data_IF_620698478824
#
_entry.id   IF_620698478824
#
_cell.length_a   1.000
_cell.length_b   1.000
_cell.length_c   1.000
_cell.angle_alpha   90.00
_cell.angle_beta   90.00
_cell.angle_gamma   90.00
#
_symmetry.space_group_name_H-M   'P 1'
#
loop_
_entity.id
_entity.type
_entity.pdbx_description
1 polymer ?
#
# COMPACT_ATOMS: atom_id res chain seq x y z
N UNK A 1 -6.66 14.23 -13.67
CA UNK A 1 -6.63 14.06 -12.49
C UNK A 1 -5.47 12.83 -12.12
N UNK A 2 -5.74 11.04 -12.71
CA UNK A 2 -5.44 10.09 -12.48
C UNK A 2 -4.09 10.05 -12.83
N UNK A 3 -3.91 10.99 -14.12
CA UNK A 3 -2.69 11.01 -15.04
C UNK A 3 -2.18 11.72 -14.38
N UNK A 4 -2.36 12.98 -13.83
CA UNK A 4 -1.47 14.22 -12.74
C UNK A 4 -0.91 13.58 -11.59
N UNK A 5 -1.53 12.60 -11.28
CA UNK A 5 -1.33 12.15 -9.88
C UNK A 5 0.03 10.97 -9.70
N UNK A 6 -0.04 10.28 -11.31
CA UNK A 6 0.73 9.46 -11.76
C UNK A 6 1.62 9.85 -12.23
N UNK A 7 1.75 11.06 -12.55
CA UNK A 7 3.16 11.42 -13.20
C UNK A 7 4.10 12.26 -12.00
N UNK A 8 3.20 13.34 -10.79
CA UNK A 8 3.61 13.85 -9.72
C UNK A 8 4.47 12.52 -8.76
N UNK A 9 3.84 11.15 -8.84
CA UNK A 9 4.05 10.40 -7.64
C UNK A 9 5.22 9.24 -8.40
N UNK A 10 4.94 9.56 -10.03
CA UNK A 10 6.83 9.11 -10.73
C UNK A 10 8.06 9.82 -10.75
N UNK A 11 7.53 11.58 -10.68
CA UNK A 11 8.69 12.15 -10.40
C UNK A 11 8.97 12.03 -9.38
N UNK A 12 8.53 11.94 -7.81
CA UNK A 12 8.50 11.72 -6.56
C UNK A 12 9.53 10.28 -6.38
N UNK A 13 9.20 9.50 -7.28
CA UNK A 13 10.20 8.09 -6.50
C UNK A 13 11.28 7.91 -7.73
N UNK A 14 11.06 8.77 -8.86
CA UNK A 14 12.72 9.43 -9.60
C UNK A 14 13.56 10.00 -8.61
N UNK A 15 12.68 10.79 -7.76
CA UNK A 15 13.85 11.50 -7.06
C UNK A 15 14.58 10.86 -5.80
N UNK A 16 13.77 9.92 -5.36
CA UNK A 16 13.98 8.99 -4.38
C UNK A 16 14.97 7.74 -4.84
N UNK A 17 15.05 7.38 -6.49
CA UNK A 17 15.84 6.28 -7.05
C UNK A 17 17.16 6.95 -7.36
N UNK A 18 17.10 8.45 -7.65
CA UNK A 18 17.70 8.96 -7.76
C UNK A 18 19.11 9.02 -7.22
N UNK A 19 18.59 9.06 -5.46
CA UNK A 19 19.25 9.31 -4.16
C UNK A 19 19.89 7.91 -3.58
N UNK A 20 19.42 6.48 -3.94
CA UNK A 20 19.49 5.32 -3.50
C UNK A 20 21.38 5.09 -3.44
N UNK A 21 21.39 4.91 -2.33
CA UNK A 21 23.25 4.43 -2.08
C UNK A 21 24.39 5.56 -2.10
N UNK A 22 23.32 6.83 -2.41
CA UNK A 22 24.20 8.23 -2.03
C UNK A 22 24.77 8.29 -0.53
N UNK A 23 25.26 9.36 -0.35
CA UNK A 23 25.14 10.11 1.05
C UNK A 23 24.61 10.41 1.11
N UNK A 24 23.79 9.94 2.38
CA UNK A 24 22.31 10.59 3.26
C UNK A 24 22.29 10.43 4.80
N UNK A 25 21.71 11.27 5.95
CA UNK A 25 21.04 11.11 6.69
C UNK A 25 20.25 10.13 7.25
N UNK A 26 20.12 9.26 8.10
CA UNK A 26 19.65 8.18 8.47
C UNK A 26 19.43 8.44 10.11
N UNK A 27 18.02 7.84 10.48
CA UNK A 27 18.00 7.92 12.15
C UNK A 27 16.86 6.45 11.97
N UNK A 28 16.50 6.32 13.57
CA UNK A 28 15.14 5.51 13.64
C UNK A 28 13.86 6.70 14.67
N UNK A 29 12.64 6.82 13.74
CA UNK A 29 12.13 7.79 14.46
C UNK A 29 11.17 7.05 15.95
N UNK A 30 11.24 5.67 16.02
CA UNK A 30 10.97 5.01 16.90
C UNK A 30 11.92 3.55 16.90
N UNK A 31 12.13 2.42 17.69
CA UNK A 31 13.19 1.24 17.21
C UNK A 31 12.15 0.49 16.30
N UNK A 32 13.23 0.02 15.60
CA UNK A 32 12.97 -0.70 14.09
C UNK A 32 12.02 0.05 12.93
N UNK A 33 11.64 1.65 13.08
CA UNK A 33 11.20 2.67 12.00
C UNK A 33 12.04 3.61 11.50
N UNK A 34 12.99 2.59 10.78
CA UNK A 34 13.89 3.85 10.20
C UNK A 34 13.62 4.88 8.92
N UNK A 35 14.01 5.62 9.14
CA UNK A 35 13.60 6.95 8.34
C UNK A 35 14.99 7.85 8.00
N UNK A 36 15.17 8.08 6.88
CA UNK A 36 16.15 9.34 5.99
C UNK A 36 15.91 10.67 5.45
N UNK A 37 16.69 11.10 5.20
CA UNK A 37 16.57 12.52 4.62
C UNK A 37 15.56 12.31 3.19
N UNK A 38 15.89 11.48 2.94
CA UNK A 38 15.21 10.96 1.40
C UNK A 38 13.74 11.01 1.81
N UNK A 39 13.57 10.60 2.41
CA UNK A 39 11.71 10.00 2.88
C UNK A 39 10.57 11.46 3.16
N UNK A 40 12.07 12.75 4.19
CA UNK A 40 11.47 13.85 4.49
C UNK A 40 11.44 15.03 2.98
N UNK A 41 12.44 14.62 1.80
CA UNK A 41 12.41 15.18 0.76
C UNK A 41 11.71 14.95 -0.04
N UNK A 42 11.23 13.25 -0.07
CA UNK A 42 10.14 12.97 -1.24
C UNK A 42 8.69 13.20 -0.65
N UNK A 43 8.41 13.64 0.46
CA UNK A 43 7.19 13.99 1.47
C UNK A 43 6.77 15.74 0.80
N UNK A 44 7.90 16.47 1.17
CA UNK A 44 7.79 17.72 0.84
C UNK A 44 7.64 18.07 -0.78
N UNK A 45 7.89 17.18 -1.54
CA UNK A 45 7.72 17.13 -2.84
C UNK A 45 5.98 16.86 -3.53
N UNK A 46 5.93 15.56 -2.42
CA UNK A 46 4.25 15.07 -3.09
C UNK A 46 3.63 16.54 -2.22
N UNK A 47 3.77 16.86 -1.09
CA UNK A 47 2.88 17.76 -0.51
C UNK A 47 2.82 19.25 -1.53
N UNK A 48 3.95 19.84 -1.60
CA UNK A 48 3.90 20.98 -2.91
C UNK A 48 2.94 20.67 -4.07
N UNK A 49 2.86 19.24 -5.03
CA UNK A 49 2.73 18.93 -5.93
C UNK A 49 1.52 18.82 -5.83
N UNK A 50 0.87 17.88 -4.55
CA UNK A 50 -0.42 17.66 -5.14
C UNK A 50 -1.36 18.00 -3.99
N UNK A 51 -0.75 18.84 -2.88
CA UNK A 51 -1.65 20.39 -2.44
C UNK A 51 -2.05 21.51 -3.77
N UNK A 52 -0.77 21.94 -4.85
CA UNK A 52 -1.26 22.21 -5.81
C UNK A 52 -2.52 21.80 -6.73
N UNK A 53 -2.58 20.47 -6.98
CA UNK A 53 -3.73 20.00 -7.54
C UNK A 53 -4.97 20.13 -7.44
N UNK A 54 -4.57 19.84 -5.85
CA UNK A 54 -6.37 19.78 -5.18
C UNK A 54 -6.04 20.48 -3.75
N UNK A 55 -6.12 21.88 -3.80
CA UNK A 55 -5.85 22.56 -2.57
C UNK A 55 -7.34 22.73 -1.57
N UNK A 56 -7.92 21.57 -1.87
CA UNK A 56 -9.21 21.78 -0.63
C UNK A 56 -8.92 20.56 0.48
N UNK A 57 -8.42 19.75 -0.48
CA UNK A 57 -7.63 18.32 0.28
C UNK A 57 -7.07 18.89 0.95
N UNK A 58 -7.44 17.80 2.33
CA UNK A 58 -6.28 17.31 3.78
C UNK A 58 -5.02 16.74 3.09
N UNK A 59 -4.28 16.59 4.57
CA UNK A 59 -3.29 15.98 3.99
C UNK A 59 -2.67 14.74 5.22
N UNK A 60 -2.31 13.80 5.06
CA UNK A 60 -1.68 12.60 5.90
C UNK A 60 -0.54 12.10 5.14
N UNK A 61 0.28 11.85 6.05
CA UNK A 61 1.40 11.56 5.38
C UNK A 61 2.40 10.61 6.92
N UNK A 62 3.10 9.68 6.41
CA UNK A 62 3.84 8.99 7.13
C UNK A 62 5.41 10.11 8.15
N UNK A 63 5.44 10.76 7.10
CA UNK A 63 6.80 11.44 7.49
C UNK A 63 6.16 13.37 8.04
N UNK A 64 5.23 13.68 7.90
CA UNK A 64 4.29 14.83 8.38
C UNK A 64 3.26 15.08 9.58
N UNK A 65 3.83 15.97 10.97
CA UNK A 65 2.87 16.18 11.56
C UNK A 65 1.37 15.98 11.25
N UNK A 66 0.59 14.86 11.79
CA UNK A 66 -1.07 14.97 11.19
C UNK A 66 -1.93 16.14 11.72
N UNK A 67 -2.22 16.51 10.92
CA UNK A 67 -3.28 18.06 11.05
C UNK A 67 -4.48 17.36 11.02
N UNK A 68 -5.35 17.16 12.58
CA UNK A 68 -6.68 17.40 12.99
C UNK A 68 -7.59 17.67 12.03
N UNK A 69 -7.90 18.73 11.66
CA UNK A 69 -8.49 19.32 10.26
C UNK A 69 -8.98 18.56 9.09
N UNK A 70 -8.03 17.60 8.82
CA UNK A 70 -8.15 16.53 7.56
C UNK A 70 -9.58 15.49 7.84
N UNK A 71 -9.78 15.44 9.23
CA UNK A 71 -10.83 14.34 9.89
C UNK A 71 -12.34 15.17 8.85
N UNK A 72 -12.28 16.89 8.74
CA UNK A 72 -13.54 17.58 8.68
C UNK A 72 -13.73 17.26 7.10
N UNK A 73 -12.40 16.97 6.39
CA UNK A 73 -12.35 17.14 4.63
C UNK A 73 -13.03 16.38 3.75
N UNK A 74 -13.51 16.67 3.25
CA UNK A 74 -14.17 15.42 2.08
C UNK A 74 -13.17 14.51 1.33
N UNK A 75 -11.93 15.78 0.95
CA UNK A 75 -11.15 15.30 0.23
C UNK A 75 -9.50 14.92 0.87
N UNK A 76 -8.73 14.22 1.22
CA UNK A 76 -7.39 13.72 1.88
C UNK A 76 -6.32 12.94 1.04
N UNK A 77 -5.47 13.53 1.00
CA UNK A 77 -4.33 12.94 0.41
C UNK A 77 -3.67 12.01 1.32
N UNK A 78 -3.43 11.14 0.82
CA UNK A 78 -3.02 9.72 1.92
C UNK A 78 -1.64 9.30 1.38
N UNK A 79 -0.57 9.91 1.71
CA UNK A 79 0.82 9.36 1.05
C UNK A 79 1.69 8.89 2.05
N UNK A 80 2.76 7.71 0.92
CA UNK A 80 3.86 7.07 1.91
C UNK A 80 5.13 7.26 1.20
N UNK A 81 5.51 8.71 1.17
CA UNK A 81 6.88 8.78 0.36
C UNK A 81 7.94 7.18 0.40
N UNK A 82 8.03 6.56 0.84
CA UNK A 82 9.23 5.55 0.95
C UNK A 82 8.63 3.73 1.71
N UNK A 83 7.55 3.61 1.07
CA UNK A 83 7.06 2.26 1.91
C UNK A 83 7.97 1.29 1.08
N UNK A 84 8.56 0.51 2.42
CA UNK A 84 9.53 -0.08 2.47
C UNK A 84 10.79 0.65 2.90
N UNK A 85 11.42 1.71 3.65
CA UNK A 85 12.18 2.16 3.20
C UNK A 85 13.66 1.08 4.02
N UNK A 86 12.88 -0.19 4.60
CA UNK A 86 14.69 -0.84 5.01
C UNK A 86 14.95 -1.64 3.19
N UNK A 87 14.13 -1.84 2.30
CA UNK A 87 14.66 -2.14 1.54
C UNK A 87 15.35 -0.97 0.46
N UNK A 88 14.67 -0.10 0.82
CA UNK A 88 15.52 1.33 -0.15
C UNK A 88 16.84 1.77 0.48
N UNK A 89 16.94 1.50 2.09
CA UNK A 89 18.22 1.43 2.68
C UNK A 89 19.23 0.70 2.35
N UNK A 90 18.60 -0.61 1.47
CA UNK A 90 19.68 -1.17 1.73
C UNK A 90 20.04 -1.45 -0.27
N UNK A 91 19.37 -0.77 -0.60
CA UNK A 91 19.83 -1.08 -2.32
C UNK A 91 18.83 -2.11 -3.22
N UNK A 92 17.68 -2.42 -2.25
CA UNK A 92 16.78 -3.64 -3.07
C UNK A 92 15.96 -2.87 -3.39
N UNK A 93 14.77 -3.61 -4.54
CA UNK A 93 13.54 -3.00 -5.09
C UNK A 93 12.39 -3.55 -4.89
N UNK A 94 12.42 -3.32 -3.25
CA UNK A 94 11.33 -3.59 -2.74
C UNK A 94 10.46 -2.74 -2.07
N UNK A 95 10.38 -1.54 -2.51
CA UNK A 95 10.22 -0.42 -2.33
C UNK A 95 8.99 0.05 -3.31
N UNK A 96 8.26 1.59 -2.67
CA UNK A 96 7.58 2.33 -3.87
C UNK A 96 7.05 3.78 -3.15
N UNK A 97 6.91 4.54 -3.47
CA UNK A 97 6.02 5.39 -3.17
C UNK A 97 4.53 5.05 -3.42
N UNK A 98 4.07 5.64 -1.94
CA UNK A 98 2.46 5.36 -2.46
C UNK A 98 1.40 6.74 -2.26
N UNK A 99 0.57 6.88 -3.09
CA UNK A 99 0.08 8.28 -2.89
C UNK A 99 -1.85 7.63 -3.65
N UNK A 100 -2.67 7.86 -2.89
CA UNK A 100 -3.71 8.07 -2.80
C UNK A 100 -4.81 9.22 -2.32
N UNK A 101 -5.69 9.75 -3.71
CA UNK A 101 -6.53 10.57 -2.58
C UNK A 101 -8.11 9.64 -1.95
N UNK A 102 -8.20 9.71 -1.06
CA UNK A 102 -9.53 9.57 -0.29
C UNK A 102 -10.22 10.43 -0.32
N UNK A 103 -11.76 10.47 -0.95
CA UNK A 103 -12.99 11.08 -0.76
C UNK A 103 -14.21 10.38 -0.50
N UNK A 104 -14.74 10.85 0.76
CA UNK A 104 -15.85 10.58 1.47
C UNK A 104 -15.65 9.28 2.25
N UNK A 105 -14.71 8.40 2.97
CA UNK A 105 -13.73 7.81 3.68
C UNK A 105 -13.43 6.55 2.71
N UNK A 106 -13.54 6.77 1.18
CA UNK A 106 -13.25 5.75 0.25
C UNK A 106 -11.68 6.51 -0.38
N UNK A 107 -11.41 5.29 -1.00
CA UNK A 107 -10.03 5.71 -1.96
C UNK A 107 -11.01 5.93 -3.46
N UNK A 108 -10.20 6.61 -3.81
CA UNK A 108 -10.85 7.66 -5.06
C UNK A 108 -9.74 7.26 -6.43
N UNK A 109 -8.32 7.57 -6.02
CA UNK A 109 -7.46 7.62 -6.93
C UNK A 109 -6.46 6.58 -5.89
N UNK A 110 -5.79 5.55 -6.46
CA UNK A 110 -4.31 4.55 -6.16
C UNK A 110 -3.43 4.80 -7.19
N UNK A 111 -2.28 5.25 -6.68
CA UNK A 111 -1.05 5.42 -7.39
C UNK A 111 0.37 4.52 -6.70
N UNK A 112 0.63 3.49 -7.42
CA UNK A 112 2.08 3.45 -6.67
C UNK A 112 3.41 3.30 -7.35
N UNK A 113 4.74 3.70 -6.95
CA UNK A 113 5.47 4.08 -7.88
C UNK A 113 7.01 3.52 -7.56
N UNK A 114 7.00 2.16 -8.23
CA UNK A 114 7.97 1.63 -7.79
C UNK A 114 9.40 1.30 -8.30
N UNK A 115 10.04 2.38 -9.08
CA UNK A 115 11.01 2.62 -9.64
C UNK A 115 12.12 1.58 -9.87
N UNK A 116 13.17 1.36 -8.93
CA UNK A 116 13.84 0.33 -8.73
C UNK A 116 13.02 -1.62 -9.55
N UNK A 117 11.79 -1.24 -9.91
CA UNK A 117 11.47 -2.53 -10.45
C UNK A 117 10.94 -2.48 -11.82
N UNK A 118 10.72 -0.99 -12.41
CA UNK A 118 10.23 0.20 -13.46
C UNK A 118 8.88 -0.24 -13.27
N UNK A 119 8.36 0.06 -12.22
CA UNK A 119 6.81 -0.21 -12.06
C UNK A 119 6.04 0.77 -12.33
N UNK A 120 5.20 0.86 -12.70
CA UNK A 120 3.77 2.42 -12.38
C UNK A 120 2.42 1.64 -12.39
N UNK A 121 1.71 1.68 -11.23
CA UNK A 121 0.92 0.91 -10.79
C UNK A 121 -0.31 2.65 -10.66
N UNK A 122 -1.55 2.02 -10.93
CA UNK A 122 -2.17 3.55 -10.91
C UNK A 122 -4.09 2.06 -11.08
N UNK A 123 -4.88 2.86 -9.84
CA UNK A 123 -6.25 3.12 -9.89
C UNK A 123 -7.11 3.90 -9.93
N UNK A 124 -8.41 4.27 -10.48
CA UNK A 124 -9.72 4.97 -9.83
C UNK A 124 -10.64 4.07 -10.00
N UNK A 125 -11.18 4.23 -8.98
CA UNK A 125 -12.56 3.72 -8.51
C UNK A 125 -13.27 3.64 -9.50
N UNK A 126 -13.99 2.50 -9.67
CA UNK A 126 -15.10 2.06 -10.99
C UNK A 126 -14.15 2.36 -12.18
N UNK A 127 -13.16 2.32 -12.38
CA UNK A 127 -12.54 2.43 -13.72
C UNK A 127 -11.32 1.10 -13.99
N UNK A 128 -11.29 0.56 -13.03
CA UNK A 128 -9.99 -0.80 -13.06
C UNK A 128 -8.56 0.36 -12.96
N UNK A 129 -7.50 -1.24 -12.63
CA UNK A 129 -6.44 -1.02 -12.54
C UNK A 129 -5.13 -1.12 -13.44
N UNK A 130 -4.20 -0.64 -13.39
CA UNK A 130 -3.59 -0.85 -14.20
C UNK A 130 -1.47 -0.99 -13.82
N UNK A 131 -1.34 -1.82 -14.57
CA UNK A 131 0.75 -1.77 -14.19
C UNK A 131 1.04 -1.53 -15.72
N UNK A 132 1.47 -0.20 -15.33
CA UNK A 132 2.51 0.90 -16.72
C UNK A 132 1.51 0.89 -18.38
N UNK A 133 0.67 0.65 -17.68
CA UNK A 133 -0.45 1.37 -18.92
C UNK A 133 -1.27 -0.49 -19.48
N UNK A 134 -0.68 -1.05 -18.65
CA UNK A 134 -1.05 -2.52 -19.11
C UNK A 134 -2.11 -2.80 -18.14
N UNK A 135 -3.82 -3.37 -18.55
CA UNK A 135 -4.88 -3.66 -17.31
C UNK A 135 -3.80 -5.12 -16.85
N UNK A 136 -4.19 -4.97 -14.90
CA UNK A 136 -4.19 -5.66 -14.48
C UNK A 136 -5.62 -6.96 -13.65
N UNK A 137 -5.10 -7.94 -13.66
CA UNK A 137 -6.03 -8.75 -13.01
C UNK A 137 -5.91 -9.82 -11.91
N UNK A 138 -6.40 -10.39 -10.85
CA UNK A 138 -6.35 -11.03 -9.89
C UNK A 138 -6.45 -12.07 -10.20
N UNK A 139 -5.64 -13.02 -9.42
CA UNK A 139 -5.49 -14.98 -10.71
C UNK A 139 -6.99 -15.44 -9.70
N UNK A 140 -7.85 -16.25 -10.48
CA UNK A 140 -8.81 -16.82 -10.40
C UNK A 140 -8.82 -18.22 -9.53
N UNK A 141 -7.62 -17.93 -8.69
CA UNK A 141 -8.11 -19.08 -7.75
C UNK A 141 -9.14 -19.20 -7.00
N UNK A 142 -9.42 -20.26 -7.00
CA UNK A 142 -10.77 -20.98 -5.74
C UNK A 142 -10.40 -21.98 -4.55
N UNK A 143 -9.35 -21.96 -4.35
CA UNK A 143 -8.25 -22.95 -3.60
C UNK A 143 -8.40 -22.06 -2.59
N UNK A 144 -7.98 -22.15 -1.11
CA UNK A 144 -6.99 -21.74 -0.50
C UNK A 144 -5.54 -22.40 -0.10
N UNK A 145 -5.67 -23.66 0.13
CA UNK A 145 -4.74 -24.32 0.11
C UNK A 145 -3.89 -24.83 -1.47
N UNK A 146 -2.13 -24.37 -1.16
CA UNK A 146 -1.82 -24.23 -2.29
C UNK A 146 -1.58 -22.22 -2.93
N UNK A 147 -2.50 -21.82 -1.95
CA UNK A 147 -2.46 -20.34 -2.77
C UNK A 147 -1.01 -19.53 -2.60
N UNK A 148 -0.56 -18.86 -3.16
CA UNK A 148 0.83 -17.94 -3.34
C UNK A 148 0.91 -16.65 -2.33
N UNK A 149 1.45 -16.87 -1.21
CA UNK A 149 1.66 -15.74 -0.48
C UNK A 149 3.23 -15.15 -0.37
N UNK A 150 3.12 -13.83 -0.53
CA UNK A 150 4.97 -12.63 -0.20
C UNK A 150 4.72 -13.13 1.13
N UNK A 151 5.90 -14.12 1.37
CA UNK A 151 6.18 -14.56 2.54
C UNK A 151 7.64 -15.18 3.21
N UNK A 152 8.17 -14.83 3.92
CA UNK A 152 9.72 -14.79 4.47
C UNK A 152 9.57 -16.54 5.00
N UNK A 153 8.34 -16.52 5.90
CA UNK A 153 8.16 -17.83 6.71
C UNK A 153 6.45 -17.72 6.49
N UNK A 154 6.23 -19.16 6.88
CA UNK A 154 4.42 -19.48 7.10
C UNK A 154 4.75 -20.19 8.48
N UNK A 155 3.48 -20.00 9.36
CA UNK A 155 3.11 -20.76 10.66
C UNK A 155 2.91 -22.38 9.99
N UNK A 156 2.91 -22.91 11.65
CA UNK A 156 2.64 -24.45 11.23
C UNK A 156 1.49 -24.40 10.49
N UNK A 157 0.32 -23.90 10.76
CA UNK A 157 -1.00 -23.68 9.92
C UNK A 157 -1.03 -23.77 8.86
N UNK A 158 -0.41 -23.09 8.32
CA UNK A 158 -0.27 -22.25 6.92
C UNK A 158 0.34 -22.86 6.02
N UNK A 159 1.19 -24.31 6.41
CA UNK A 159 2.11 -24.95 5.72
C UNK A 159 1.63 -25.59 4.33
N UNK A 160 0.41 -25.16 4.09
CA UNK A 160 -0.12 -25.67 3.10
C UNK A 160 -0.03 -24.53 1.44
N UNK A 161 0.41 -23.38 1.97
CA UNK A 161 0.12 -22.38 1.06
C UNK A 161 1.93 -22.58 0.84
N UNK A 162 1.75 -21.32 -0.41
CA UNK A 162 2.93 -21.57 -1.22
C UNK A 162 4.10 -20.08 -0.92
N UNK A 163 4.74 -20.10 -0.43
CA UNK A 163 5.84 -18.21 -0.24
C UNK A 163 6.09 -18.34 -1.63
N UNK A 164 6.17 -16.88 -2.24
CA UNK A 164 6.88 -16.33 -2.95
C UNK A 164 7.32 -15.40 -2.66
N UNK A 165 8.41 -14.60 -3.07
CA UNK A 165 9.46 -13.30 -3.32
C UNK A 165 8.30 -12.18 -2.32
N UNK A 166 8.77 -11.97 -1.19
CA UNK A 166 8.42 -10.69 -0.29
C UNK A 166 8.76 -9.21 -0.17
N UNK A 167 8.73 -8.61 -1.00
CA UNK A 167 9.29 -7.06 -0.87
C UNK A 167 9.06 -6.67 0.66
N UNK A 168 9.76 -5.62 0.37
CA UNK A 168 9.41 -5.20 2.65
C UNK A 168 8.25 -4.12 2.36
N UNK A 169 7.82 -3.33 0.97
CA UNK A 169 6.92 -2.36 0.89
C UNK A 169 5.61 -3.30 1.00
N UNK A 170 4.44 -2.96 1.97
CA UNK A 170 3.19 -3.27 1.94
C UNK A 170 2.19 -3.45 1.05
N UNK A 171 2.13 -2.00 0.29
CA UNK A 171 1.85 -1.58 -0.72
C UNK A 171 1.83 -2.41 -1.93
N UNK A 172 2.89 -3.11 -2.54
CA UNK A 172 4.35 -3.95 -3.64
C UNK A 172 3.49 -5.24 -3.29
N UNK A 173 3.15 -5.99 -2.07
CA UNK A 173 2.68 -7.24 -1.42
C UNK A 173 1.16 -7.06 -2.07
N UNK A 174 0.14 -6.20 -1.88
CA UNK A 174 -0.58 -5.85 -2.38
C UNK A 174 -1.31 -5.95 -3.64
N UNK A 175 -0.23 -5.05 -4.46
CA UNK A 175 -0.29 -4.94 -5.63
C UNK A 175 0.09 -6.47 -6.47
N UNK A 176 1.31 -7.10 -5.71
CA UNK A 176 1.50 -8.43 -6.23
C UNK A 176 -0.04 -9.68 -6.13
N UNK A 177 -0.88 -9.22 -5.32
CA UNK A 177 -1.94 -10.03 -5.30
C UNK A 177 -2.90 -9.69 -6.61
N UNK A 178 -3.32 -8.04 -6.72
CA UNK A 178 -3.65 -7.47 -7.90
C UNK A 178 -3.77 -7.36 -9.39
N UNK A 179 -2.09 -7.76 -9.52
CA UNK A 179 -1.17 -8.84 -10.86
C UNK A 179 -1.48 -10.11 -10.75
N UNK A 180 -2.11 -10.60 -10.00
CA UNK A 180 -2.22 -12.25 -9.89
C UNK A 180 -0.78 -12.87 -9.73
N UNK A 181 0.30 -12.56 -9.35
CA UNK A 181 1.57 -12.66 -8.64
C UNK A 181 1.22 -13.35 -7.69
N UNK A 182 0.31 -13.29 -6.97
CA UNK A 182 0.21 -13.76 -5.50
C UNK A 182 -1.36 -13.68 -5.45
N UNK A 183 -1.93 -14.92 -4.49
CA UNK A 183 -3.02 -15.26 -4.77
C UNK A 183 -3.81 -14.95 -3.02
N UNK A 184 -3.10 -14.37 -2.20
CA UNK A 184 -2.76 -14.15 -0.66
C UNK A 184 -2.44 -13.29 -0.51
N UNK A 185 -2.86 -12.01 0.62
CA UNK A 185 -1.60 -11.32 1.11
C UNK A 185 -2.48 -11.16 2.60
N UNK A 186 -2.26 -11.37 3.62
CA UNK A 186 -2.92 -11.37 5.28
C UNK A 186 -2.03 -10.60 5.86
N UNK A 187 -2.13 -9.23 6.98
CA UNK A 187 -1.86 -8.85 7.86
C UNK A 187 -3.07 -8.83 9.10
N UNK A 188 -2.13 -9.55 10.42
CA UNK A 188 -3.18 -10.00 11.91
C UNK A 188 -2.17 -8.79 12.87
N UNK A 189 -2.14 -7.50 12.30
CA UNK A 189 -1.44 -6.53 12.79
C UNK A 189 -2.03 -4.92 12.83
N UNK A 190 -1.93 -4.60 13.40
CA UNK A 190 -2.23 -2.64 13.35
C UNK A 190 -1.03 -2.26 12.15
N UNK A 191 -1.67 -1.63 11.28
CA UNK A 191 -1.19 -0.46 10.04
C UNK A 191 -1.90 0.58 10.00
N UNK A 192 -0.81 1.27 9.54
CA UNK A 192 -1.09 2.72 8.95
C UNK A 192 -2.19 2.74 7.83
N UNK A 193 -2.67 4.13 7.12
CA UNK A 193 -3.42 4.36 6.20
C UNK A 193 -2.76 4.38 5.18
N UNK A 194 -1.41 5.38 5.39
CA UNK A 194 -0.90 5.35 4.13
C UNK A 194 -0.23 4.33 3.63
N UNK A 195 -0.12 3.10 4.13
CA UNK A 195 1.11 1.93 3.88
C UNK A 195 0.10 1.48 2.35
N UNK A 196 -1.34 1.12 2.92
CA UNK A 196 -2.16 0.50 2.09
C UNK A 196 -3.06 1.46 1.07
N UNK A 197 -3.42 2.17 1.32
CA UNK A 197 -4.72 3.13 0.75
C UNK A 197 -4.55 2.55 -0.95
N UNK A 198 -3.75 3.07 -1.18
CA UNK A 198 -3.41 3.23 -2.38
C UNK A 198 -3.59 1.92 -3.05
N UNK A 199 -3.01 0.61 -2.45
CA UNK A 199 -2.17 -0.61 -3.27
C UNK A 199 -4.14 -1.22 -2.90
N UNK A 200 -4.97 -0.93 -2.01
CA UNK A 200 -6.07 -1.49 -1.91
C UNK A 200 -7.13 -1.25 -2.86
N UNK A 201 -7.21 -0.14 -3.33
CA UNK A 201 -7.85 0.25 -4.43
C UNK A 201 -7.55 0.09 -5.86
N UNK A 202 -5.71 -0.78 -5.80
CA UNK A 202 -5.36 -1.18 -7.12
C UNK A 202 -5.57 -2.59 -6.85
N UNK A 203 -5.84 -3.32 -5.90
CA UNK A 203 -6.31 -4.37 -5.75
C UNK A 203 -8.27 -4.73 -5.88
N UNK A 204 -8.87 -3.47 -5.70
CA UNK A 204 -10.07 -4.05 -5.42
C UNK A 204 -10.17 -3.74 -7.29
N UNK A 205 -10.02 -2.91 -7.53
CA UNK A 205 -10.25 -2.72 -8.93
C UNK A 205 -9.80 -3.60 -10.04
N UNK A 206 -8.84 -4.44 -9.89
CA UNK A 206 -8.18 -5.40 -10.30
C UNK A 206 -8.75 -6.35 -9.99
N UNK A 207 -9.89 -6.51 -9.19
CA UNK A 207 -10.91 -7.62 -8.68
C UNK A 207 -10.45 -8.79 -7.61
N UNK A 208 -9.62 -8.06 -6.91
CA UNK A 208 -9.17 -8.64 -5.95
C UNK A 208 -10.12 -8.42 -4.46
N UNK A 209 -11.17 -9.52 -3.50
CA UNK A 209 -11.78 -9.07 -2.52
C UNK A 209 -10.82 -8.78 -1.35
N UNK A 210 -10.79 -7.41 -0.99
CA UNK A 210 -10.15 -6.21 -0.27
C UNK A 210 -10.87 -6.28 0.84
N UNK A 211 -10.47 -6.62 2.35
CA UNK A 211 -11.47 -6.43 3.40
C UNK A 211 -10.35 -6.18 4.98
N UNK A 212 -10.46 -6.26 6.43
CA UNK A 212 -9.60 -5.91 7.08
C UNK A 212 -9.68 -7.48 7.44
N UNK A 213 -8.60 -7.81 8.79
CA UNK A 213 -8.41 -9.07 8.26
C UNK A 213 -9.56 -9.96 9.46
N UNK A 214 -10.96 -9.56 9.33
CA UNK A 214 -11.72 -9.87 10.02
C UNK A 214 -13.22 -9.87 9.23
N UNK A 215 -12.47 -9.73 8.14
CA UNK A 215 -13.69 -9.67 7.29
C UNK A 215 -14.39 -8.26 7.03
N UNK A 216 -14.08 -7.46 7.68
CA UNK A 216 -14.62 -6.06 7.82
C UNK A 216 -14.68 -5.46 6.56
N UNK A 217 -15.36 -4.07 6.22
CA UNK A 217 -14.75 -3.45 5.07
C UNK A 217 -13.80 -2.73 5.68
N UNK A 218 -12.67 -1.87 4.92
CA UNK A 218 -11.66 -0.79 5.32
C UNK A 218 -12.05 0.46 4.74
N UNK A 219 -11.91 1.27 5.70
CA UNK A 219 -12.81 2.64 5.65
C UNK A 219 -10.83 3.88 5.64
N UNK A 220 -11.04 4.99 5.33
CA UNK A 220 -9.65 5.44 5.25
C UNK A 220 -9.97 6.96 5.50
N UNK A 221 -9.15 8.11 6.02
CA UNK A 221 -9.23 8.96 7.08
C UNK A 221 -10.12 8.74 8.40
N UNK A 222 -9.26 8.16 9.24
CA UNK A 222 -9.48 8.03 10.16
C UNK A 222 -9.02 8.50 11.50
N UNK A 223 -9.57 8.93 12.97
CA UNK A 223 -8.64 9.85 13.52
C UNK A 223 -7.63 9.49 13.97
N UNK A 224 -6.79 8.29 13.91
CA UNK A 224 -6.03 7.56 14.58
C UNK A 224 -4.76 7.22 12.77
N UNK A 225 -5.78 7.19 12.21
CA UNK A 225 -4.71 7.29 10.61
C UNK A 225 -4.19 5.57 10.84
N UNK A 226 -4.96 4.44 11.30
CA UNK A 226 -4.96 2.90 11.29
C UNK A 226 -5.83 2.25 10.98
N UNK A 227 -5.69 0.88 10.54
CA UNK A 227 -6.33 -0.35 10.54
C UNK A 227 -5.85 -1.92 10.98
N UNK A 228 -6.60 -2.18 11.67
CA UNK A 228 -6.55 -3.56 11.95
C UNK A 228 -6.49 -4.46 10.95
N UNK A 229 -5.24 -4.96 10.29
CA UNK A 229 -4.95 -5.96 9.43
C UNK A 229 -5.58 -5.57 7.83
N UNK A 230 -4.95 -6.22 6.64
CA UNK A 230 -5.57 -6.30 5.63
C UNK A 230 -5.37 -7.85 5.03
N UNK A 231 -6.81 -8.09 4.03
CA UNK A 231 -6.65 -9.23 4.12
C UNK A 231 -7.33 -8.80 2.43
N UNK A 232 -6.44 -9.16 1.18
CA UNK A 232 -6.31 -8.73 0.34
C UNK A 232 -5.83 -10.40 -0.85
N UNK A 233 -6.96 -10.58 -1.55
CA UNK A 233 -6.89 -12.12 -1.86
C UNK A 233 -7.79 -12.33 -3.36
N UNK A 234 -7.71 -13.43 -4.40
CA UNK A 234 -8.39 -13.69 -5.35
C UNK A 234 -10.11 -14.17 -4.48
N UNK A 235 -10.99 -13.57 -5.14
CA UNK A 235 -12.30 -13.45 -4.04
C UNK A 235 -12.59 -14.78 -3.84
N UNK A 236 -12.54 -15.88 -5.12
CA UNK A 236 -12.80 -17.57 -4.30
C UNK A 236 -12.28 -17.87 -3.51
N UNK A 237 -11.12 -17.18 -2.80
CA UNK A 237 -10.75 -17.58 -1.82
C UNK A 237 -10.74 -16.89 -0.26
N UNK A 238 -11.79 -15.71 -0.22
CA UNK A 238 -11.96 -14.65 0.81
C UNK A 238 -12.33 -15.86 2.03
N UNK A 239 -13.43 -15.85 1.89
CA UNK A 239 -14.30 -16.54 3.14
C UNK A 239 -13.84 -17.49 3.89
N UNK A 240 -12.68 -18.45 3.18
CA UNK A 240 -11.52 -19.30 3.95
C UNK A 240 -10.71 -18.85 4.38
N UNK A 241 -10.24 -17.56 3.53
CA UNK A 241 -8.80 -17.11 4.50
C UNK A 241 -9.31 -16.47 5.55
N UNK A 242 -10.61 -15.59 5.42
CA UNK A 242 -11.19 -14.46 6.50
C UNK A 242 -11.22 -15.83 8.08
N UNK A 243 -11.88 -17.14 7.48
CA UNK A 243 -12.23 -17.96 8.35
C UNK A 243 -10.90 -18.54 8.72
N UNK A 244 -9.65 -19.03 8.30
CA UNK A 244 -8.48 -19.51 8.77
C UNK A 244 -7.91 -18.24 9.59
N UNK A 245 -8.01 -17.23 9.32
CA UNK A 245 -7.55 -15.95 10.39
C UNK A 245 -8.21 -15.55 11.45
N UNK A 246 -9.88 -16.16 11.61
CA UNK A 246 -10.23 -15.40 12.26
C UNK A 246 -10.00 -15.34 14.03
N UNK A 247 -9.71 -16.60 14.66
CA UNK A 247 -9.13 -16.77 15.89
C UNK A 247 -7.72 -16.13 16.43
N UNK A 248 -6.55 -16.05 15.22
CA UNK A 248 -5.17 -15.40 15.31
C UNK A 248 -5.73 -13.89 15.40
N UNK A 249 -6.61 -13.13 14.44
CA UNK A 249 -6.80 -11.64 14.34
C UNK A 249 -7.19 -11.96 15.34
N UNK A 250 -8.83 -12.09 15.96
CA UNK A 250 -9.45 -12.23 17.52
C UNK A 250 -8.36 -12.23 18.84
N UNK A 251 -7.39 -12.46 18.72
CA UNK A 251 -5.84 -12.77 19.47
C UNK A 251 -5.58 -11.33 19.49
N UNK A 252 -5.75 -10.41 18.95
CA UNK A 252 -4.38 -9.53 18.60
C UNK A 252 -5.12 -8.05 19.13
N UNK A 253 -6.93 -8.23 18.57
CA UNK A 253 -7.28 -7.14 18.37
C UNK A 253 -7.87 -6.89 20.17
#
# INVERSE_FOLDING_TARGET
>A
MLDDIAEITAEAARIALGRCGTDYQRWEKEPGHPVCDIDLMVDSFLREQLIALDPEAGWLSEETADESDRIERKRVWVVDPIDGTRDYLRGRPGWAVSVALVENRAVRYGVLAAPARDELWTAELGRGAWRNGDPIRVSARSELPGARVPADSLPRVDRDLVMVAKPNSIALRIAMVAAGEADLLATLRWGREWDIAAAILIAAEAGAAVTGALGQPLTFNSPDAAAFGVLACSPGIHAAAVERLRERAMAVV
#
